data_IF_372676631770
#
_entry.id   IF_372676631770
#
_cell.length_a   1.000
_cell.length_b   1.000
_cell.length_c   1.000
_cell.angle_alpha   90.00
_cell.angle_beta   90.00
_cell.angle_gamma   90.00
#
_symmetry.space_group_name_H-M   'P 1'
#
loop_
_entity.id
_entity.type
_entity.pdbx_description
1 polymer ?
#
# COMPACT_ATOMS: atom_id res chain seq x y z
N UNK A 1 23.69 46.15 -33.40
CA UNK A 1 23.32 44.35 -33.42
C UNK A 1 24.59 43.77 -33.92
N UNK A 2 25.93 43.43 -33.71
CA UNK A 2 26.23 42.48 -32.70
C UNK A 2 27.14 42.98 -31.29
N UNK A 3 27.57 41.63 -30.72
CA UNK A 3 27.74 40.56 -31.16
C UNK A 3 28.34 39.74 -29.36
N UNK A 4 28.23 38.40 -28.99
CA UNK A 4 28.41 37.62 -28.23
C UNK A 4 29.54 37.84 -27.67
N UNK A 5 29.50 37.64 -25.81
CA UNK A 5 30.80 37.56 -25.42
C UNK A 5 30.93 36.62 -23.79
N UNK A 6 31.35 35.66 -24.25
CA UNK A 6 31.07 34.31 -23.08
C UNK A 6 32.36 34.60 -21.90
N UNK A 7 32.22 34.64 -20.88
CA UNK A 7 32.88 34.76 -19.70
C UNK A 7 33.25 33.27 -18.96
N UNK A 8 34.20 32.96 -19.18
CA UNK A 8 34.75 31.50 -18.15
C UNK A 8 35.64 31.59 -17.07
N UNK A 9 35.19 30.76 -16.18
CA UNK A 9 35.80 30.13 -14.89
C UNK A 9 37.18 30.90 -14.41
N UNK A 10 37.24 31.57 -13.07
CA UNK A 10 38.27 31.45 -12.62
C UNK A 10 38.27 30.65 -11.54
N UNK A 11 39.65 29.96 -11.74
CA UNK A 11 40.32 28.47 -10.81
C UNK A 11 40.88 29.42 -9.79
N UNK A 12 40.54 29.33 -8.40
CA UNK A 12 40.88 29.28 -6.93
C UNK A 12 42.04 28.03 -6.30
N UNK A 13 43.50 28.57 -6.36
CA UNK A 13 44.18 27.31 -6.32
C UNK A 13 44.15 26.86 -4.46
N UNK A 14 44.13 25.86 -4.20
CA UNK A 14 44.66 25.50 -2.91
C UNK A 14 45.92 25.63 -2.40
N UNK A 15 46.61 26.19 -1.74
CA UNK A 15 47.97 25.67 -1.30
C UNK A 15 48.09 25.52 0.60
N UNK A 16 48.96 24.49 0.46
CA UNK A 16 49.68 24.49 1.69
C UNK A 16 49.00 23.52 2.94
N UNK A 17 50.23 22.23 2.95
CA UNK A 17 50.06 21.90 4.05
C UNK A 17 49.61 22.32 5.50
N UNK A 18 48.76 20.71 6.13
CA UNK A 18 48.34 20.52 7.63
C UNK A 18 48.03 19.29 7.76
N UNK A 19 49.16 18.24 8.24
CA UNK A 19 48.31 16.82 8.40
C UNK A 19 47.25 17.34 10.08
N UNK A 20 46.79 16.51 10.46
CA UNK A 20 45.67 16.52 10.60
C UNK A 20 45.42 16.73 13.03
N UNK A 21 44.77 17.81 13.12
CA UNK A 21 44.49 17.42 14.93
C UNK A 21 42.89 17.71 14.42
N UNK A 22 42.34 16.22 15.77
CA UNK A 22 41.35 16.15 16.80
C UNK A 22 40.57 17.63 16.98
N UNK A 23 39.31 17.63 16.54
CA UNK A 23 38.13 18.53 17.52
C UNK A 23 37.35 17.62 18.75
N UNK A 24 37.72 18.37 19.51
CA UNK A 24 37.06 17.79 20.76
C UNK A 24 35.67 18.12 21.30
N UNK A 25 35.14 17.71 21.78
CA UNK A 25 33.80 17.46 21.86
C UNK A 25 32.99 18.64 22.80
N UNK A 26 32.09 19.54 22.54
CA UNK A 26 31.51 20.15 22.84
C UNK A 26 30.27 20.22 23.54
N UNK A 27 29.65 19.23 24.50
CA UNK A 27 28.92 19.54 25.30
C UNK A 27 28.16 20.69 25.75
N UNK A 28 27.25 21.46 25.27
CA UNK A 28 26.08 22.78 25.76
C UNK A 28 25.12 22.03 26.68
N UNK A 29 25.47 22.43 28.08
CA UNK A 29 24.59 22.31 28.98
C UNK A 29 23.52 23.59 28.91
N UNK A 30 22.14 23.28 29.38
CA UNK A 30 21.88 24.92 29.01
C UNK A 30 20.43 24.54 29.84
N UNK A 31 20.99 25.38 31.61
CA UNK A 31 20.02 25.55 32.42
C UNK A 31 18.83 25.94 32.30
N UNK A 32 17.54 25.83 32.75
CA UNK A 32 16.47 26.74 33.02
C UNK A 32 16.15 26.67 34.76
N UNK A 33 16.16 27.61 34.95
CA UNK A 33 15.32 28.40 36.51
C UNK A 33 14.22 27.84 36.50
N UNK A 34 13.02 27.92 37.62
CA UNK A 34 11.38 27.63 37.41
C UNK A 34 11.19 29.20 37.13
N UNK A 35 10.16 29.56 36.53
CA UNK A 35 9.35 31.16 36.59
C UNK A 35 8.03 30.64 36.18
N UNK A 36 7.20 31.60 37.19
CA UNK A 36 5.84 31.12 37.01
C UNK A 36 4.99 31.90 36.38
N UNK A 37 3.76 31.74 35.82
CA UNK A 37 3.19 32.49 34.41
C UNK A 37 2.09 33.56 35.21
N UNK A 38 2.66 34.70 34.47
CA UNK A 38 1.09 36.39 34.67
C UNK A 38 -0.09 35.74 33.33
N UNK A 39 -0.93 36.43 33.60
CA UNK A 39 -2.54 35.63 33.66
C UNK A 39 -4.02 35.81 32.35
N UNK A 40 -4.49 35.35 32.59
CA UNK A 40 -5.80 34.65 31.42
C UNK A 40 -6.03 35.79 30.53
N UNK A 41 -6.47 35.88 29.04
CA UNK A 41 -7.60 36.96 28.50
C UNK A 41 -8.20 35.74 28.11
N UNK A 42 -9.05 36.87 28.61
CA UNK A 42 -11.36 36.07 28.63
C UNK A 42 -11.88 36.72 26.78
N UNK A 43 -12.05 36.01 25.86
CA UNK A 43 -12.74 36.83 24.53
C UNK A 43 -14.03 37.50 25.05
N UNK A 44 -14.28 38.60 24.74
CA UNK A 44 -15.42 39.34 24.84
C UNK A 44 -16.71 39.13 23.74
N UNK A 45 -17.93 38.77 23.85
CA UNK A 45 -18.20 38.98 22.15
C UNK A 45 -18.87 39.93 21.86
N UNK A 46 -18.25 40.05 20.30
CA UNK A 46 -18.54 40.64 19.12
C UNK A 46 -20.01 40.06 18.44
N UNK A 47 -21.11 41.08 18.77
CA UNK A 47 -22.28 41.00 18.50
C UNK A 47 -21.92 40.98 16.71
N UNK A 48 -22.53 40.43 15.51
CA UNK A 48 -23.07 40.53 14.53
C UNK A 48 -23.80 39.25 13.95
N UNK A 49 -24.92 39.72 14.23
CA UNK A 49 -26.64 38.70 13.75
C UNK A 49 -26.70 39.08 12.48
N UNK A 50 -26.74 38.42 11.71
CA UNK A 50 -27.45 38.08 10.33
C UNK A 50 -28.04 37.14 10.40
N UNK A 51 -29.32 36.91 10.71
CA UNK A 51 -30.09 35.47 10.83
C UNK A 51 -30.61 35.45 9.15
N UNK A 52 -30.00 34.03 8.47
CA UNK A 52 -30.61 34.16 7.28
C UNK A 52 -30.56 32.32 7.66
N UNK A 53 -32.38 32.66 8.26
CA UNK A 53 -33.24 31.31 8.57
C UNK A 53 -33.23 30.34 7.67
N UNK A 54 -32.56 28.87 7.54
CA UNK A 54 -32.98 27.79 7.13
C UNK A 54 -31.69 26.85 7.34
N UNK A 55 -32.92 25.57 7.68
CA UNK A 55 -31.88 23.85 7.84
C UNK A 55 -31.14 23.98 9.45
N UNK A 56 -32.26 24.09 10.53
CA UNK A 56 -32.55 22.72 11.51
C UNK A 56 -32.27 21.18 11.22
N UNK A 57 -31.90 20.53 10.54
CA UNK A 57 -31.92 19.23 10.09
C UNK A 57 -30.66 18.59 9.77
N UNK A 58 -29.54 18.83 9.33
CA UNK A 58 -28.18 18.39 9.21
C UNK A 58 -27.68 18.15 10.17
N UNK A 59 -27.79 18.83 11.97
CA UNK A 59 -26.83 18.18 12.76
C UNK A 59 -26.75 16.70 13.25
N UNK A 60 -28.55 16.55 13.45
CA UNK A 60 -29.43 15.25 14.29
C UNK A 60 -28.51 14.06 12.79
N UNK A 61 -28.43 14.41 11.65
CA UNK A 61 -28.02 12.89 10.70
C UNK A 61 -26.93 12.65 11.13
N UNK A 62 -25.81 13.63 10.95
CA UNK A 62 -24.61 13.29 11.29
C UNK A 62 -23.73 12.56 12.80
N UNK A 63 -24.95 13.01 13.87
CA UNK A 63 -25.00 12.29 15.15
C UNK A 63 -25.50 10.89 14.74
N UNK A 64 -26.65 10.76 14.38
CA UNK A 64 -27.25 9.66 14.20
C UNK A 64 -26.01 8.69 13.28
N UNK A 65 -25.36 8.99 12.07
CA UNK A 65 -24.26 8.27 11.40
C UNK A 65 -23.43 8.04 12.59
N UNK A 66 -22.78 9.07 13.09
CA UNK A 66 -21.27 8.75 14.07
C UNK A 66 -22.13 7.74 15.02
N UNK A 67 -23.14 7.73 15.96
CA UNK A 67 -23.71 6.87 16.62
C UNK A 67 -23.81 5.27 15.95
N UNK A 68 -24.53 5.31 15.03
CA UNK A 68 -24.73 4.09 14.08
C UNK A 68 -23.83 3.47 13.75
N UNK A 69 -22.44 3.95 13.31
CA UNK A 69 -20.92 3.18 13.34
C UNK A 69 -20.50 3.03 14.26
N UNK A 70 -20.36 3.77 15.18
CA UNK A 70 -19.96 3.46 17.00
C UNK A 70 -20.55 1.94 17.09
N UNK A 71 -21.65 1.83 17.16
CA UNK A 71 -22.02 0.71 17.44
C UNK A 71 -21.88 -0.64 16.34
N UNK A 72 -21.24 -0.43 15.39
CA UNK A 72 -21.13 -1.01 14.80
C UNK A 72 -19.60 -2.01 14.97
N UNK A 73 -18.70 -0.69 15.62
CA UNK A 73 -17.25 -1.14 15.78
C UNK A 73 -17.21 -1.90 16.92
N UNK A 74 -18.71 -1.98 17.98
CA UNK A 74 -18.46 -2.30 19.11
C UNK A 74 -18.47 -4.15 19.43
N UNK A 75 -18.39 -4.58 18.53
CA UNK A 75 -18.65 -5.94 18.28
C UNK A 75 -17.13 -6.61 17.98
N UNK A 76 -16.08 -5.85 18.39
CA UNK A 76 -14.29 -5.91 18.25
C UNK A 76 -14.19 -6.07 19.53
N UNK A 77 -13.57 -7.51 19.31
CA UNK A 77 -12.70 -7.05 21.12
C UNK A 77 -11.66 -5.86 21.32
N UNK A 78 -12.31 -5.01 22.50
CA UNK A 78 -11.23 -3.72 22.59
C UNK A 78 -9.51 -4.27 23.24
N UNK A 79 -9.01 -4.22 21.93
CA UNK A 79 -7.47 -4.28 22.20
C UNK A 79 -6.72 -3.68 22.73
N UNK A 80 -5.75 -4.08 23.90
CA UNK A 80 -4.57 -2.76 24.74
C UNK A 80 -4.12 -1.92 23.75
N UNK A 81 -3.66 -2.76 22.10
CA UNK A 81 -3.20 -2.12 21.50
C UNK A 81 -4.42 -0.87 20.77
N UNK A 82 -4.03 0.79 20.48
CA UNK A 82 -4.19 1.77 19.82
C UNK A 82 -4.68 1.33 18.23
N UNK A 83 -5.91 0.37 18.11
CA UNK A 83 -6.10 0.31 16.29
C UNK A 83 -7.02 1.13 16.38
N UNK A 84 -5.93 2.82 15.53
CA UNK A 84 -6.69 3.84 14.79
C UNK A 84 -6.54 3.44 13.58
N UNK A 85 -7.25 3.06 12.79
CA UNK A 85 -7.72 3.00 11.35
C UNK A 85 -7.54 4.41 10.80
N UNK A 86 -8.11 5.09 11.52
CA UNK A 86 -7.35 6.98 11.36
C UNK A 86 -6.02 7.20 11.38
N UNK A 87 -4.94 6.81 12.09
CA UNK A 87 -4.13 7.13 12.36
C UNK A 87 -2.80 6.27 10.70
N UNK A 88 -3.63 5.73 10.28
CA UNK A 88 -3.12 6.51 8.36
C UNK A 88 -3.59 7.12 7.48
N UNK A 89 -4.33 8.54 8.45
CA UNK A 89 -4.90 9.74 7.77
C UNK A 89 -3.49 10.71 7.51
N UNK A 90 -3.52 11.59 6.88
CA UNK A 90 -2.59 12.67 6.94
C UNK A 90 -3.07 13.85 7.89
N UNK A 91 -4.21 13.97 8.65
CA UNK A 91 -4.75 14.68 9.72
C UNK A 91 -3.33 14.00 11.07
N UNK A 92 -3.88 12.82 11.10
CA UNK A 92 -3.10 12.39 12.25
C UNK A 92 -1.53 11.91 12.14
N UNK A 93 -1.51 11.52 11.10
CA UNK A 93 -0.05 11.72 11.27
C UNK A 93 0.99 13.16 11.41
N UNK A 94 0.52 14.69 10.76
CA UNK A 94 0.38 15.56 11.62
C UNK A 94 0.79 15.86 12.47
N UNK A 95 -0.35 15.68 13.08
CA UNK A 95 -0.65 15.43 15.00
C UNK A 95 0.11 14.74 15.98
N UNK A 96 0.77 13.68 15.46
CA UNK A 96 1.42 12.75 16.29
C UNK A 96 2.72 13.64 16.77
N UNK A 97 3.27 13.29 17.85
CA UNK A 97 4.71 14.08 18.87
C UNK A 97 5.90 12.44 18.41
N UNK A 98 5.51 10.97 17.82
CA UNK A 98 6.30 10.77 17.93
C UNK A 98 5.62 9.04 17.03
N UNK A 99 6.51 8.76 16.42
CA UNK A 99 6.55 7.63 15.18
C UNK A 99 5.70 6.30 15.43
N UNK A 100 4.99 5.33 14.62
CA UNK A 100 4.12 4.59 15.15
C UNK A 100 5.62 3.21 15.30
N UNK A 101 6.55 4.06 15.08
CA UNK A 101 8.17 2.39 15.02
C UNK A 101 8.16 2.71 16.90
N UNK A 102 8.63 4.39 17.51
CA UNK A 102 8.85 4.07 18.88
C UNK A 102 7.36 3.92 19.79
N UNK A 103 6.66 4.03 19.35
CA UNK A 103 5.89 3.68 19.95
C UNK A 103 5.46 2.59 20.31
N UNK A 104 5.99 1.62 19.29
CA UNK A 104 6.28 0.02 19.72
C UNK A 104 7.35 -0.10 20.39
N UNK A 105 8.54 0.72 20.09
CA UNK A 105 9.38 -0.03 20.95
C UNK A 105 9.30 0.61 22.83
N UNK A 106 8.48 1.35 22.76
CA UNK A 106 8.01 1.44 24.03
C UNK A 106 7.37 0.98 24.99
N UNK A 107 6.36 0.25 23.72
CA UNK A 107 4.87 -1.25 24.03
C UNK A 107 5.47 -2.56 23.78
N UNK A 108 6.63 -3.07 23.88
CA UNK A 108 7.03 -4.16 23.42
C UNK A 108 5.42 -5.37 23.94
N UNK A 109 4.91 -5.15 24.57
CA UNK A 109 3.67 -5.73 24.70
C UNK A 109 3.07 -6.34 23.67
N UNK A 110 2.53 -4.87 22.73
CA UNK A 110 1.63 -4.96 21.87
C UNK A 110 2.27 -5.11 20.85
N UNK A 111 1.08 -5.89 19.72
CA UNK A 111 1.26 -6.41 18.35
C UNK A 111 1.42 -5.62 17.70
N UNK A 112 2.58 -5.04 16.67
CA UNK A 112 2.22 -3.84 16.06
C UNK A 112 1.17 -4.75 14.84
N UNK A 113 0.03 -3.41 14.47
CA UNK A 113 -0.69 -3.21 13.84
C UNK A 113 -0.66 -2.80 12.75
N UNK A 114 -1.01 -3.59 11.52
CA UNK A 114 -0.91 -2.69 9.96
C UNK A 114 -2.26 -1.76 9.94
N UNK A 115 -1.70 -0.36 10.04
CA UNK A 115 -3.12 0.66 9.98
C UNK A 115 -3.36 0.47 8.17
N UNK A 116 -3.81 -0.30 7.93
CA UNK A 116 -4.76 -0.75 6.16
C UNK A 116 -5.56 -2.07 6.84
N UNK A 117 -7.00 -1.68 6.75
CA UNK A 117 -8.43 -2.79 6.88
C UNK A 117 -8.99 -2.92 5.56
N UNK A 118 -9.06 -3.81 5.03
CA UNK A 118 -9.98 -4.02 3.74
C UNK A 118 -11.39 -4.50 4.07
N UNK A 119 -11.72 -4.54 5.38
CA UNK A 119 -12.63 -5.22 5.63
C UNK A 119 -14.18 -3.63 5.74
N UNK A 120 -13.78 -2.60 5.81
CA UNK A 120 -14.93 -1.71 5.40
C UNK A 120 -14.97 -0.35 4.30
N UNK A 121 -16.37 -0.39 4.12
CA UNK A 121 -16.71 1.00 3.28
C UNK A 121 -16.62 0.73 1.51
N UNK A 122 -16.63 1.56 0.68
CA UNK A 122 -16.87 1.74 -0.31
C UNK A 122 -15.34 1.63 -0.72
N UNK A 123 -14.78 2.33 -0.30
CA UNK A 123 -13.35 2.35 -0.88
C UNK A 123 -12.76 0.33 -0.73
N UNK A 124 -13.17 -0.77 -0.71
CA UNK A 124 -12.70 -1.83 -1.17
C UNK A 124 -13.48 -2.15 -2.36
N UNK A 125 -14.75 -1.70 -2.66
CA UNK A 125 -15.71 -1.76 -3.51
C UNK A 125 -14.29 -0.75 -4.79
N UNK A 126 -14.45 0.25 -4.88
CA UNK A 126 -13.43 1.08 -5.64
C UNK A 126 -12.32 -0.01 -5.78
N UNK A 127 -11.30 0.14 -4.60
CA UNK A 127 -9.71 -0.67 -5.23
C UNK A 127 -10.26 -2.34 -5.92
N UNK A 128 -11.09 -3.25 -5.33
CA UNK A 128 -11.50 -3.91 -6.27
C UNK A 128 -11.74 -3.88 -7.03
N UNK A 129 -12.45 -3.05 -7.76
CA UNK A 129 -12.92 -2.66 -9.34
C UNK A 129 -12.20 -2.18 -9.71
N UNK A 130 -11.18 -1.37 -9.23
CA UNK A 130 -9.80 -0.84 -9.78
C UNK A 130 -8.90 -2.20 -10.54
N UNK A 131 -8.35 -3.07 -9.57
CA UNK A 131 -8.05 -4.38 -9.59
C UNK A 131 -8.18 -5.19 -10.77
N UNK A 132 -10.02 -5.46 -10.82
CA UNK A 132 -10.63 -5.90 -11.73
C UNK A 132 -10.62 -5.35 -13.09
N UNK A 133 -10.45 -4.27 -13.21
CA UNK A 133 -10.52 -3.68 -14.33
C UNK A 133 -9.01 -3.76 -14.95
N UNK A 134 -7.73 -3.42 -14.58
CA UNK A 134 -6.51 -3.73 -14.40
C UNK A 134 -6.40 -5.34 -15.03
N UNK A 135 -6.92 -6.07 -14.30
CA UNK A 135 -6.70 -7.83 -14.99
C UNK A 135 -7.66 -8.11 -15.89
N UNK A 136 -8.53 -6.87 -16.60
CA UNK A 136 -9.31 -7.16 -17.78
C UNK A 136 -8.46 -6.51 -18.69
N UNK A 137 -8.28 -5.87 -18.38
CA UNK A 137 -7.03 -4.51 -19.56
C UNK A 137 -5.93 -5.16 -19.72
N UNK A 138 -5.10 -6.17 -18.87
CA UNK A 138 -4.08 -6.42 -19.08
C UNK A 138 -3.83 -8.16 -19.44
N UNK A 139 -4.82 -8.77 -19.33
CA UNK A 139 -5.09 -9.92 -20.16
C UNK A 139 -6.24 -10.13 -20.89
N UNK A 140 -7.82 -9.90 -20.79
CA UNK A 140 -8.53 -9.78 -21.70
C UNK A 140 -8.30 -9.62 -22.73
N UNK A 141 -8.24 -8.06 -22.94
CA UNK A 141 -8.66 -7.48 -23.59
C UNK A 141 -7.41 -7.73 -24.72
N UNK A 142 -6.18 -8.17 -24.65
CA UNK A 142 -5.30 -8.53 -26.17
C UNK A 142 -5.80 -9.80 -26.51
N UNK A 143 -6.50 -10.67 -25.81
CA UNK A 143 -7.09 -12.19 -25.96
C UNK A 143 -8.41 -11.78 -26.82
N UNK A 144 -9.05 -11.42 -26.06
CA UNK A 144 -10.19 -11.31 -26.99
C UNK A 144 -10.24 -10.51 -28.80
N UNK A 145 -9.52 -9.36 -28.13
CA UNK A 145 -9.07 -8.33 -29.14
C UNK A 145 -8.43 -9.06 -30.67
N UNK A 146 -7.37 -9.82 -29.97
CA UNK A 146 -6.97 -10.54 -31.71
C UNK A 146 -7.20 -11.51 -32.14
N UNK A 147 -8.45 -12.57 -30.98
CA UNK A 147 -8.79 -13.80 -31.71
C UNK A 147 -10.17 -12.85 -32.18
N UNK A 148 -11.08 -12.28 -32.07
CA UNK A 148 -12.49 -11.51 -32.63
C UNK A 148 -11.93 -10.89 -33.77
N UNK A 149 -10.63 -9.89 -33.83
CA UNK A 149 -10.53 -9.15 -35.27
C UNK A 149 -10.02 -9.81 -36.25
N UNK A 150 -9.43 -11.02 -35.82
CA UNK A 150 -8.44 -12.26 -36.45
C UNK A 150 -9.54 -13.60 -37.32
N UNK A 151 -10.50 -13.87 -36.85
CA UNK A 151 -11.24 -14.63 -36.75
C UNK A 151 -12.52 -14.59 -37.57
N UNK A 152 -13.32 -13.47 -36.95
CA UNK A 152 -14.61 -12.78 -37.02
C UNK A 152 -14.58 -11.58 -37.99
N UNK A 153 -13.49 -10.64 -37.91
CA UNK A 153 -13.10 -9.53 -38.65
C UNK A 153 -12.67 -9.54 -39.84
N UNK A 154 -11.39 -10.80 -39.97
CA UNK A 154 -10.38 -11.38 -41.15
C UNK A 154 -9.79 -9.46 -41.28
N UNK A 155 -9.25 -9.21 -40.23
CA UNK A 155 -8.40 -7.77 -39.80
C UNK A 155 -7.17 -8.08 -40.15
N UNK A 156 -6.42 -7.18 -40.60
CA UNK A 156 -4.68 -7.37 -40.90
C UNK A 156 -4.40 -7.23 -39.80
N UNK A 157 -3.35 -7.68 -39.33
CA UNK A 157 -2.51 -7.77 -38.51
C UNK A 157 -2.36 -6.88 -37.47
N UNK A 158 -1.74 -5.85 -38.67
CA UNK A 158 -0.84 -4.86 -37.70
C UNK A 158 -2.01 -3.67 -37.66
N UNK A 159 -3.44 -3.92 -38.06
CA UNK A 159 -4.42 -3.07 -37.42
C UNK A 159 -4.88 -3.45 -36.40
N UNK A 160 -4.86 -4.98 -36.08
CA UNK A 160 -5.54 -5.50 -34.90
C UNK A 160 -4.31 -4.95 -33.67
N UNK A 161 -3.01 -5.05 -33.67
CA UNK A 161 -1.88 -4.87 -32.82
C UNK A 161 -1.62 -2.99 -31.95
N UNK A 162 -2.07 -2.20 -33.30
CA UNK A 162 -2.15 -0.78 -33.06
C UNK A 162 -3.51 -0.83 -32.32
N UNK A 163 -4.64 -1.20 -32.33
CA UNK A 163 -5.76 -1.08 -31.34
C UNK A 163 -5.29 -1.91 -30.45
N UNK A 164 -4.55 -2.85 -30.15
CA UNK A 164 -4.61 -3.64 -28.72
C UNK A 164 -3.17 -2.63 -28.11
N UNK A 165 -2.35 -2.10 -29.22
CA UNK A 165 -1.27 -1.35 -28.27
C UNK A 165 -1.64 0.13 -27.72
N UNK A 166 -3.09 0.65 -28.34
CA UNK A 166 -3.39 1.84 -28.14
C UNK A 166 -4.38 1.67 -26.68
N UNK A 167 -4.66 0.59 -26.49
CA UNK A 167 -5.95 0.15 -25.48
C UNK A 167 -5.21 -0.39 -24.14
N UNK A 168 -4.30 -1.02 -24.68
CA UNK A 168 -3.29 -1.85 -23.54
C UNK A 168 -2.67 -0.93 -22.38
N UNK A 169 -3.11 -1.60 -21.14
CA UNK A 169 -2.46 -0.55 -20.50
C UNK A 169 -2.62 0.61 -19.57
N UNK A 170 -3.64 1.51 -20.10
CA UNK A 170 -4.76 2.76 -19.57
C UNK A 170 -4.45 2.76 -18.49
N UNK A 171 -5.08 1.88 -17.60
CA UNK A 171 -5.17 1.87 -16.41
C UNK A 171 -4.15 1.65 -15.05
N UNK A 172 -2.66 0.90 -16.26
CA UNK A 172 -1.47 0.43 -15.08
C UNK A 172 -0.56 1.58 -15.28
N UNK A 173 -0.85 2.25 -16.87
CA UNK A 173 -0.35 3.65 -17.05
C UNK A 173 -0.36 4.90 -16.38
N UNK A 174 -1.91 5.27 -15.91
CA UNK A 174 -2.85 5.98 -15.30
C UNK A 174 -2.20 5.90 -13.63
N UNK A 175 -1.89 4.55 -13.02
CA UNK A 175 -1.86 4.53 -11.47
C UNK A 175 -0.26 4.38 -11.34
N UNK A 176 0.67 4.13 -11.95
CA UNK A 176 2.49 4.64 -12.60
C UNK A 176 1.94 5.93 -12.34
N UNK A 177 1.37 6.85 -13.17
CA UNK A 177 1.33 8.49 -12.97
C UNK A 177 1.18 8.84 -11.96
N UNK A 178 0.09 8.19 -10.94
CA UNK A 178 -0.32 8.89 -9.93
C UNK A 178 0.70 8.15 -8.82
N UNK A 179 1.44 7.75 -8.74
CA UNK A 179 2.08 6.55 -8.36
C UNK A 179 3.30 7.86 -8.02
N UNK A 180 3.82 8.24 -9.42
CA UNK A 180 5.02 9.19 -10.01
C UNK A 180 4.73 10.23 -9.00
N UNK A 181 3.22 10.97 -9.45
CA UNK A 181 3.05 12.10 -8.45
C UNK A 181 3.05 12.45 -7.23
N UNK A 182 2.32 11.37 -6.53
CA UNK A 182 2.48 10.98 -5.11
C UNK A 182 3.57 11.03 -4.55
N UNK A 183 4.96 10.59 -5.40
CA UNK A 183 6.19 10.52 -4.54
C UNK A 183 7.13 11.74 -5.26
N UNK A 184 6.72 12.59 -6.06
CA UNK A 184 8.21 13.66 -6.31
C UNK A 184 7.15 15.23 -5.50
N UNK A 185 5.99 14.67 -4.55
CA UNK A 185 5.16 15.78 -3.83
C UNK A 185 6.45 15.87 -2.76
N UNK A 186 6.21 17.57 -2.40
CA UNK A 186 7.04 18.10 -1.05
C UNK A 186 6.28 17.35 -0.36
N UNK A 187 5.57 17.05 0.39
CA UNK A 187 4.93 16.17 1.22
C UNK A 187 5.34 15.14 1.41
N UNK A 188 6.32 14.77 2.59
CA UNK A 188 6.91 13.36 2.45
C UNK A 188 6.21 12.48 2.77
N UNK A 189 4.76 12.42 2.63
CA UNK A 189 4.09 11.29 3.53
C UNK A 189 3.86 9.77 2.56
N UNK A 190 4.11 9.69 1.32
CA UNK A 190 4.43 8.47 0.45
C UNK A 190 5.60 8.42 0.46
N UNK A 191 6.34 8.82 0.97
CA UNK A 191 8.05 8.86 0.91
C UNK A 191 8.71 7.62 1.42
N UNK A 192 9.64 6.74 0.86
CA UNK A 192 9.68 5.70 1.69
C UNK A 192 10.83 6.55 3.02
N UNK A 193 10.68 5.78 4.22
CA UNK A 193 11.58 6.45 5.38
C UNK A 193 13.09 6.66 5.06
N UNK A 194 13.38 7.65 6.35
CA UNK A 194 14.92 7.89 6.50
C UNK A 194 15.14 8.73 5.10
N UNK A 195 14.27 9.48 4.20
CA UNK A 195 14.70 10.07 3.36
C UNK A 195 13.74 11.31 3.20
N UNK A 196 14.35 12.64 2.74
CA UNK A 196 13.91 14.09 2.35
C UNK A 196 13.80 14.34 0.73
N UNK A 197 15.06 13.20 0.39
CA UNK A 197 14.98 13.68 -1.01
C UNK A 197 13.77 13.17 -1.92
N UNK A 198 12.92 14.83 -2.67
CA UNK A 198 11.99 14.37 -3.75
C UNK A 198 12.09 13.54 -4.83
N UNK A 199 13.46 12.89 -4.84
CA UNK A 199 13.72 11.99 -6.17
C UNK A 199 14.13 10.26 -5.60
N UNK A 200 13.84 10.34 -4.68
CA UNK A 200 14.20 8.94 -3.75
C UNK A 200 12.73 8.02 -4.26
N UNK A 201 12.74 7.54 -5.17
CA UNK A 201 11.82 6.52 -5.99
C UNK A 201 11.74 5.54 -5.05
N UNK A 202 10.50 4.86 -4.59
CA UNK A 202 10.72 3.29 -3.95
C UNK A 202 11.04 2.11 -5.06
N UNK A 203 10.93 0.77 -4.66
CA UNK A 203 12.15 -0.07 -5.46
C UNK A 203 10.51 -0.37 -5.87
N UNK A 204 9.41 -0.62 -5.90
CA UNK A 204 8.38 -1.18 -6.59
C UNK A 204 8.39 -0.03 -8.02
N UNK A 205 8.42 1.26 -7.64
CA UNK A 205 8.48 2.15 -8.97
C UNK A 205 9.42 1.88 -9.78
N UNK A 206 10.63 1.35 -9.43
CA UNK A 206 12.03 0.79 -10.31
C UNK A 206 11.19 -0.71 -10.91
N UNK A 207 10.68 -1.52 -10.15
CA UNK A 207 10.42 -2.72 -11.14
C UNK A 207 9.35 -2.38 -11.87
N UNK A 208 8.18 -1.35 -11.61
CA UNK A 208 7.49 -1.34 -12.36
C UNK A 208 8.03 -0.07 -13.58
N UNK A 209 8.76 0.64 -13.77
CA UNK A 209 9.89 1.00 -14.66
C UNK A 209 9.89 0.00 -15.86
N UNK A 210 10.57 -0.77 -14.68
CA UNK A 210 11.14 -1.91 -15.98
C UNK A 210 9.93 -2.92 -16.38
N UNK A 211 9.16 -3.34 -15.87
CA UNK A 211 8.33 -4.06 -16.22
C UNK A 211 7.40 -3.05 -17.53
N UNK A 212 7.26 -2.14 -17.19
CA UNK A 212 6.36 -0.93 -18.02
C UNK A 212 7.26 -0.85 -19.42
N UNK A 213 8.73 -0.90 -19.53
CA UNK A 213 9.23 -0.82 -20.09
C UNK A 213 10.20 -1.91 -20.99
N UNK A 214 9.82 -3.10 -20.50
CA UNK A 214 10.17 -4.48 -21.16
C UNK A 214 8.81 -4.83 -22.18
N UNK A 215 7.91 -4.57 -21.51
CA UNK A 215 6.19 -5.11 -21.93
C UNK A 215 6.31 -3.76 -23.27
N UNK A 216 6.39 -2.22 -23.30
CA UNK A 216 6.09 -1.34 -23.92
C UNK A 216 7.25 -1.42 -25.43
N UNK A 217 8.37 -2.12 -25.07
CA UNK A 217 9.29 -3.05 -26.19
C UNK A 217 9.29 -3.57 -26.89
N UNK A 218 8.25 -4.72 -26.05
CA UNK A 218 7.50 -5.99 -26.91
C UNK A 218 6.62 -5.46 -27.66
N UNK A 219 5.40 -4.78 -27.21
CA UNK A 219 4.41 -4.05 -27.70
C UNK A 219 4.78 -3.41 -29.16
N UNK A 220 5.98 -2.74 -28.69
CA UNK A 220 6.52 -1.88 -29.95
C UNK A 220 6.76 -2.60 -31.16
N UNK A 221 8.16 -3.09 -30.95
CA UNK A 221 8.95 -3.96 -31.81
C UNK A 221 7.85 -5.14 -32.75
N UNK A 222 6.98 -5.93 -31.88
CA UNK A 222 6.51 -6.97 -32.89
C UNK A 222 4.97 -6.49 -33.24
N UNK A 223 4.56 -4.76 -33.42
CA UNK A 223 4.13 -4.18 -33.79
C UNK A 223 4.13 -3.25 -35.54
N UNK A 224 6.03 -2.97 -35.03
CA UNK A 224 6.35 -2.22 -36.66
C UNK A 224 6.20 -2.55 -37.60
N UNK A 225 6.78 -3.80 -37.75
CA UNK A 225 6.44 -4.33 -39.42
C UNK A 225 5.36 -4.32 -39.42
N UNK A 226 5.20 -4.41 -40.91
CA UNK A 226 3.71 -4.88 -41.62
C UNK A 226 3.24 -6.00 -41.54
N UNK A 227 4.26 -7.24 -41.65
CA UNK A 227 4.34 -8.01 -41.07
C UNK A 227 4.29 -8.38 -39.94
N UNK A 228 3.17 -8.64 -38.96
CA UNK A 228 3.63 -8.38 -37.15
C UNK A 228 4.54 -9.82 -36.71
N UNK A 229 5.29 -9.51 -35.91
CA UNK A 229 5.84 -10.60 -35.02
C UNK A 229 5.13 -11.06 -33.72
N UNK A 230 4.07 -11.67 -34.38
CA UNK A 230 3.06 -12.33 -33.42
C UNK A 230 4.00 -12.80 -32.00
N UNK A 231 5.21 -13.56 -32.65
CA UNK A 231 5.81 -14.65 -31.36
C UNK A 231 6.53 -13.35 -30.30
N UNK A 232 6.73 -12.08 -30.83
CA UNK A 232 7.33 -11.33 -29.86
C UNK A 232 6.10 -10.44 -28.91
N UNK A 233 5.13 -10.34 -29.72
CA UNK A 233 3.59 -10.25 -29.16
C UNK A 233 3.18 -10.90 -28.13
N UNK A 234 3.31 -12.09 -28.48
CA UNK A 234 3.13 -13.68 -27.00
C UNK A 234 3.89 -12.95 -25.61
N UNK A 235 5.35 -12.35 -25.91
CA UNK A 235 6.20 -12.34 -24.76
C UNK A 235 5.90 -11.05 -23.85
N UNK A 236 4.98 -10.32 -24.13
CA UNK A 236 4.44 -8.96 -22.38
C UNK A 236 4.44 -9.62 -21.25
N UNK A 237 2.96 -10.51 -21.45
CA UNK A 237 2.89 -11.18 -20.25
C UNK A 237 3.76 -12.60 -19.39
N UNK A 238 5.02 -12.68 -19.96
CA UNK A 238 5.85 -13.68 -19.17
C UNK A 238 6.60 -12.39 -19.11
N UNK A 239 6.71 -11.51 -19.54
CA UNK A 239 7.44 -10.13 -19.15
C UNK A 239 7.49 -9.85 -17.94
N UNK A 240 6.10 -9.17 -17.72
CA UNK A 240 5.80 -8.80 -16.40
C UNK A 240 6.15 -9.80 -15.56
N UNK A 241 6.30 -11.40 -15.81
CA UNK A 241 6.93 -12.00 -14.53
C UNK A 241 8.31 -12.34 -14.29
N UNK A 242 9.00 -11.77 -15.44
CA UNK A 242 10.75 -12.20 -15.37
C UNK A 242 10.71 -10.85 -14.67
N UNK A 243 10.07 -9.19 -14.84
CA UNK A 243 10.69 -8.70 -14.41
C UNK A 243 10.16 -7.99 -13.22
N UNK A 244 8.96 -8.20 -12.91
CA UNK A 244 8.52 -8.86 -11.74
C UNK A 244 9.08 -9.72 -10.15
N UNK A 245 8.57 -10.84 -10.91
CA UNK A 245 9.27 -11.94 -10.45
C UNK A 245 10.51 -11.91 -10.06
N UNK A 246 11.07 -11.81 -10.87
CA UNK A 246 13.04 -11.44 -10.98
C UNK A 246 13.31 -10.72 -10.31
N UNK A 247 12.90 -9.64 -10.36
CA UNK A 247 13.32 -8.28 -9.25
C UNK A 247 12.90 -8.77 -7.79
N UNK A 248 11.93 -9.63 -7.63
CA UNK A 248 11.32 -10.16 -6.35
C UNK A 248 12.54 -11.29 -5.71
N UNK A 249 13.01 -12.19 -6.86
CA UNK A 249 13.71 -13.40 -6.54
C UNK A 249 15.09 -12.71 -5.98
N UNK A 250 15.75 -12.25 -7.20
CA UNK A 250 17.34 -11.52 -6.75
C UNK A 250 17.19 -10.20 -5.63
N UNK A 251 16.35 -9.65 -5.00
CA UNK A 251 16.19 -8.72 -3.91
C UNK A 251 16.47 -10.06 -2.67
N UNK A 252 14.92 -10.57 -3.05
CA UNK A 252 15.35 -12.12 -1.84
C UNK A 252 16.13 -12.69 -1.65
N UNK A 253 16.76 -13.06 -2.84
CA UNK A 253 18.34 -14.17 -2.76
C UNK A 253 19.40 -13.08 -2.10
N UNK A 254 19.46 -11.47 -2.56
CA UNK A 254 20.78 -11.10 -1.50
C UNK A 254 20.13 -10.91 0.24
N UNK A 255 18.81 -10.52 0.25
CA UNK A 255 18.14 -10.46 1.83
C UNK A 255 18.84 -11.97 2.31
N UNK A 256 18.62 -13.24 1.72
CA UNK A 256 19.47 -14.50 2.61
C UNK A 256 20.62 -14.21 2.70
N UNK A 257 21.28 -13.75 2.29
CA UNK A 257 23.19 -13.61 2.18
C UNK A 257 23.49 -12.74 3.18
N UNK A 258 22.37 -12.41 4.23
CA UNK A 258 22.73 -11.22 5.42
C UNK A 258 23.32 -10.12 4.83
N UNK A 259 24.22 -9.86 3.41
CA UNK A 259 24.80 -8.54 3.07
C UNK A 259 23.75 -7.07 3.82
N UNK A 260 24.54 -6.36 3.59
CA UNK A 260 24.24 -5.02 3.70
C UNK A 260 23.78 -4.54 2.58
N UNK A 261 22.55 -3.49 2.60
CA UNK A 261 22.38 -2.75 1.45
C UNK A 261 23.59 -1.88 0.80
N UNK A 262 23.65 -1.98 -0.20
CA UNK A 262 24.89 -1.31 -1.35
C UNK A 262 24.14 0.32 -1.62
N UNK A 263 23.31 0.52 -0.95
CA UNK A 263 22.04 1.74 -1.91
C UNK A 263 20.98 1.56 -0.97
N UNK A 264 20.42 2.61 -0.95
CA UNK A 264 18.90 2.53 -0.34
C UNK A 264 17.58 2.00 -1.01
N UNK A 265 17.20 0.77 -0.54
CA UNK A 265 16.15 -0.09 -0.89
C UNK A 265 14.93 0.46 -0.51
N UNK A 266 13.93 0.92 -1.13
CA UNK A 266 12.76 1.88 -0.66
C UNK A 266 13.16 2.19 0.75
N UNK A 267 12.57 1.95 2.16
CA UNK A 267 12.87 2.32 3.26
C UNK A 267 13.67 1.90 3.88
N UNK A 268 15.02 1.11 3.32
CA UNK A 268 15.67 0.38 3.70
C UNK A 268 17.13 1.56 3.44
N UNK A 269 17.97 1.97 4.65
CA UNK A 269 18.90 2.81 4.56
C UNK A 269 20.22 1.92 3.89
N UNK A 270 21.04 2.57 3.11
CA UNK A 270 22.25 2.26 2.81
C UNK A 270 23.32 1.68 3.94
N UNK A 271 23.60 0.54 4.05
CA UNK A 271 24.18 0.17 5.31
C UNK A 271 23.41 -0.88 6.02
N UNK A 272 21.97 -0.69 5.62
CA UNK A 272 21.02 -1.51 6.36
C UNK A 272 20.23 -3.07 6.14
N UNK A 273 20.18 -3.78 6.93
CA UNK A 273 19.29 -5.41 6.34
C UNK A 273 18.54 -5.25 5.52
N UNK A 274 18.88 -5.91 4.32
CA UNK A 274 17.80 -5.99 3.10
C UNK A 274 16.98 -7.46 3.59
N UNK A 275 15.87 -6.98 3.66
CA UNK A 275 14.52 -7.65 3.67
C UNK A 275 13.89 -8.47 2.30
N UNK A 276 13.53 -9.03 2.56
CA UNK A 276 12.75 -10.30 1.78
C UNK A 276 11.92 -9.19 0.73
N UNK A 277 12.25 -9.77 -0.58
CA UNK A 277 11.74 -8.97 -2.06
C UNK A 277 10.37 -8.60 -1.66
N UNK A 278 9.10 -9.07 -1.03
CA UNK A 278 7.67 -9.40 -1.14
C UNK A 278 7.72 -8.00 0.11
N UNK A 279 8.77 -7.89 0.72
CA UNK A 279 8.59 -6.64 1.91
C UNK A 279 7.94 -5.98 1.18
N UNK A 280 8.92 -5.25 0.02
CA UNK A 280 9.30 -4.33 -0.29
C UNK A 280 7.73 -3.90 -0.84
N UNK A 281 7.36 -4.71 -2.10
CA UNK A 281 6.43 -4.65 -2.64
C UNK A 281 5.37 -4.54 -1.53
N UNK A 282 5.19 -5.17 -0.18
CA UNK A 282 3.82 -4.86 0.25
C UNK A 282 3.98 -3.11 0.55
N UNK A 283 5.03 -2.94 1.36
CA UNK A 283 5.51 -2.05 1.93
C UNK A 283 4.81 -0.67 0.81
N UNK A 284 6.05 -0.77 0.06
CA UNK A 284 5.54 0.33 -1.57
C UNK A 284 3.88 0.37 -2.13
N UNK A 285 2.78 -0.75 -2.12
CA UNK A 285 1.77 -0.58 -2.60
C UNK A 285 1.05 -0.35 -2.11
N UNK A 286 1.27 -0.70 -0.35
CA UNK A 286 0.15 -0.26 0.55
C UNK A 286 -0.04 1.38 0.71
N UNK A 287 1.61 1.70 1.19
CA UNK A 287 2.23 3.22 1.63
C UNK A 287 1.56 3.87 0.40
N UNK A 288 1.85 3.56 -0.86
CA UNK A 288 1.55 4.32 -1.96
C UNK A 288 0.11 4.41 -3.05
N UNK A 289 -0.52 2.99 -3.28
CA UNK A 289 -1.66 3.07 -3.74
C UNK A 289 -2.54 3.04 -3.49
N UNK A 290 -2.32 2.09 -1.88
CA UNK A 290 -3.54 2.19 -0.95
C UNK A 290 -3.67 3.32 -0.26
N UNK A 291 -2.75 4.00 -0.04
CA UNK A 291 -3.37 5.56 0.12
C UNK A 291 -2.64 5.50 1.69
N UNK A 292 -1.86 4.59 2.04
CA UNK A 292 -1.53 4.55 3.95
C UNK A 292 -0.58 5.35 4.17
N UNK A 293 0.41 5.59 3.41
CA UNK A 293 1.48 6.28 3.62
C UNK A 293 2.24 5.97 4.70
N UNK A 294 3.75 7.23 4.88
CA UNK A 294 4.52 6.19 5.94
C UNK A 294 4.05 5.24 7.34
N UNK A 295 2.90 6.69 8.17
CA UNK A 295 2.52 5.52 9.15
C UNK A 295 2.47 3.31 8.95
N UNK A 296 1.98 3.40 7.69
CA UNK A 296 1.82 2.12 7.34
C UNK A 296 3.74 1.64 7.34
N UNK A 297 4.16 2.22 6.61
CA UNK A 297 6.01 1.70 6.42
C UNK A 297 6.56 2.00 8.13
N UNK A 298 5.93 2.63 8.65
CA UNK A 298 6.50 2.35 10.31
C UNK A 298 6.00 1.48 10.99
N UNK A 299 4.83 1.39 10.90
CA UNK A 299 4.13 -0.17 11.07
C UNK A 299 4.27 -1.42 10.63
N UNK A 300 4.68 -1.42 9.48
CA UNK A 300 5.13 -3.08 9.22
C UNK A 300 6.49 -2.87 9.86
N UNK A 301 7.51 -2.10 9.57
CA UNK A 301 9.04 -2.25 9.83
C UNK A 301 9.04 -2.56 11.58
N UNK A 302 8.25 -2.09 12.17
CA UNK A 302 7.93 -2.49 13.58
C UNK A 302 7.37 -3.88 13.75
N UNK A 303 6.99 -4.14 13.05
CA UNK A 303 5.86 -5.55 13.03
C UNK A 303 6.99 -6.76 12.25
N UNK A 304 7.72 -6.39 11.25
CA UNK A 304 8.86 -7.19 11.13
C UNK A 304 10.06 -7.02 11.99
N UNK A 305 10.09 -6.16 12.73
CA UNK A 305 11.21 -5.87 13.66
C UNK A 305 10.90 -7.13 15.00
N UNK A 306 9.56 -6.84 15.45
CA UNK A 306 9.20 -7.71 16.58
C UNK A 306 8.55 -9.08 16.41
N UNK A 307 8.55 -9.57 14.86
CA UNK A 307 7.54 -10.82 15.06
C UNK A 307 8.41 -11.46 14.01
N UNK A 308 9.02 -12.52 14.86
CA UNK A 308 9.54 -13.61 14.24
C UNK A 308 8.54 -14.49 12.95
N UNK A 309 7.87 -14.82 13.50
CA UNK A 309 6.84 -15.48 12.74
C UNK A 309 6.40 -14.94 11.27
N UNK A 310 6.15 -13.52 11.36
CA UNK A 310 5.94 -12.58 10.45
C UNK A 310 7.05 -12.52 9.62
N UNK A 311 8.51 -12.34 10.13
CA UNK A 311 9.26 -12.84 9.16
C UNK A 311 9.73 -13.92 7.62
N UNK A 312 9.23 -14.64 8.87
CA UNK A 312 9.35 -15.71 8.44
C UNK A 312 7.83 -16.38 7.00
N UNK A 313 7.36 -15.68 7.26
CA UNK A 313 5.69 -15.72 6.40
C UNK A 313 6.08 -14.98 5.83
N UNK A 314 7.23 -13.29 5.59
CA UNK A 314 7.18 -13.01 4.20
C UNK A 314 8.45 -13.27 3.34
N UNK A 315 9.58 -13.94 4.19
CA UNK A 315 10.47 -14.81 3.77
C UNK A 315 9.76 -15.75 2.49
N UNK A 316 8.93 -16.74 3.07
CA UNK A 316 8.50 -18.01 2.71
C UNK A 316 7.57 -17.64 1.25
N UNK A 317 6.71 -16.19 1.53
CA UNK A 317 5.82 -16.32 0.56
C UNK A 317 6.55 -14.97 -0.35
N UNK A 318 7.90 -14.55 -0.16
CA UNK A 318 8.80 -13.71 -1.60
C UNK A 318 9.45 -14.99 -1.62
N UNK A 319 9.63 -16.46 -1.53
CA UNK A 319 10.36 -17.26 -2.26
C UNK A 319 8.98 -18.19 -3.08
N UNK A 320 7.65 -17.99 -2.86
CA UNK A 320 6.49 -18.93 -3.73
C UNK A 320 6.30 -18.15 -4.50
N UNK A 321 6.37 -16.84 -4.31
CA UNK A 321 5.91 -15.78 -5.48
C UNK A 321 7.45 -15.85 -6.79
N UNK A 322 8.36 -15.64 -6.26
CA UNK A 322 9.90 -15.02 -7.03
C UNK A 322 9.98 -16.70 -7.95
N UNK A 323 9.95 -17.80 -7.43
CA UNK A 323 10.74 -19.13 -7.86
C UNK A 323 9.74 -19.46 -8.98
N UNK A 324 8.50 -19.66 -8.94
CA UNK A 324 7.35 -20.23 -9.97
C UNK A 324 7.40 -19.33 -11.16
N UNK A 325 7.35 -17.58 -10.77
CA UNK A 325 6.70 -16.81 -11.33
C UNK A 325 8.29 -17.08 -12.60
N UNK A 326 9.25 -17.39 -12.33
CA UNK A 326 10.43 -17.42 -13.16
C UNK A 326 10.29 -18.36 -14.24
N UNK A 327 9.85 -19.79 -13.28
CA UNK A 327 9.58 -20.84 -14.34
C UNK A 327 8.97 -20.78 -14.98
N UNK A 328 7.35 -20.33 -14.92
CA UNK A 328 6.69 -20.09 -15.48
C UNK A 328 6.87 -19.04 -16.78
N UNK A 329 7.56 -17.92 -16.33
CA UNK A 329 8.22 -17.73 -17.78
C UNK A 329 8.86 -17.84 -18.88
N UNK A 330 9.80 -18.36 -18.11
CA UNK A 330 10.59 -19.47 -18.69
C UNK A 330 10.17 -20.69 -19.89
N UNK A 331 8.95 -21.06 -19.56
CA UNK A 331 8.22 -22.18 -20.08
C UNK A 331 7.37 -21.44 -20.61
N UNK A 332 6.67 -20.88 -20.77
CA UNK A 332 5.79 -19.82 -21.83
C UNK A 332 7.16 -19.36 -22.59
N UNK A 333 7.90 -19.00 -22.65
CA UNK A 333 8.85 -18.35 -23.46
C UNK A 333 9.85 -19.75 -24.67
N UNK A 334 10.14 -20.54 -23.84
CA UNK A 334 10.19 -21.70 -24.59
C UNK A 334 9.52 -21.85 -25.52
N UNK A 335 8.05 -22.72 -25.08
CA UNK A 335 7.03 -22.25 -25.92
C UNK A 335 6.17 -21.29 -26.62
N UNK A 336 6.92 -20.30 -26.85
CA UNK A 336 6.11 -19.43 -27.51
C UNK A 336 7.27 -19.17 -28.91
N UNK A 337 8.53 -19.56 -28.41
CA UNK A 337 9.78 -19.17 -29.41
C UNK A 337 10.05 -20.59 -30.51
N UNK A 338 9.72 -21.65 -29.59
CA UNK A 338 9.86 -22.91 -30.68
C UNK A 338 8.75 -23.33 -32.08
N UNK A 339 9.66 -23.45 -33.20
CA UNK A 339 8.78 -23.67 -34.28
C UNK A 339 7.20 -24.07 -34.61
N UNK A 340 7.42 -25.27 -34.24
CA UNK A 340 6.44 -26.75 -34.18
C UNK A 340 5.21 -26.00 -33.91
N UNK A 341 5.10 -24.73 -32.76
CA UNK A 341 3.93 -24.41 -32.18
C UNK A 341 3.40 -23.17 -33.11
N UNK A 342 2.16 -23.07 -33.37
CA UNK A 342 1.85 -22.06 -34.09
C UNK A 342 1.85 -21.20 -33.84
N UNK A 343 1.75 -19.30 -34.68
CA UNK A 343 1.87 -18.36 -33.77
C UNK A 343 0.56 -18.01 -33.02
N UNK A 344 -0.65 -18.32 -33.36
CA UNK A 344 -1.41 -18.23 -32.70
C UNK A 344 -1.77 -18.94 -31.26
N UNK A 345 -1.32 -20.04 -31.35
CA UNK A 345 -1.59 -21.01 -29.78
C UNK A 345 -0.10 -20.33 -29.24
N UNK A 346 0.56 -19.85 -29.71
CA UNK A 346 2.06 -19.08 -29.08
C UNK A 346 1.65 -17.67 -28.22
N UNK A 347 0.25 -17.42 -28.93
CA UNK A 347 -0.20 -15.58 -28.46
C UNK A 347 -1.08 -16.15 -27.43
N UNK A 348 -2.25 -17.08 -27.50
CA UNK A 348 -2.93 -17.43 -26.24
C UNK A 348 -2.14 -17.89 -25.20
N UNK A 349 -1.25 -18.47 -25.35
CA UNK A 349 -0.21 -19.18 -24.29
C UNK A 349 0.10 -17.87 -23.63
N UNK A 350 1.18 -17.23 -24.06
CA UNK A 350 2.07 -16.02 -24.00
C UNK A 350 0.87 -15.05 -22.78
N UNK A 351 -0.18 -14.80 -23.31
CA UNK A 351 -0.84 -14.26 -22.08
C UNK A 351 -2.10 -14.86 -21.20
N UNK A 352 -2.30 -15.99 -21.73
CA UNK A 352 -3.40 -16.48 -20.64
C UNK A 352 -2.50 -17.42 -19.52
N UNK A 353 -1.46 -18.04 -19.75
CA UNK A 353 -0.89 -18.46 -19.03
C UNK A 353 -0.30 -17.82 -17.67
N UNK A 354 0.11 -16.98 -17.86
CA UNK A 354 0.63 -16.14 -16.59
C UNK A 354 0.14 -15.43 -16.02
N UNK A 355 -1.45 -15.12 -16.64
CA UNK A 355 -2.74 -14.56 -15.70
C UNK A 355 -3.08 -15.56 -15.30
N UNK A 356 -3.58 -16.93 -16.10
CA UNK A 356 -3.91 -17.75 -15.10
C UNK A 356 -3.15 -18.38 -13.65
N UNK A 357 -2.06 -18.16 -14.17
CA UNK A 357 -1.16 -18.72 -13.06
C UNK A 357 -0.85 -17.82 -11.94
N UNK A 358 -1.13 -16.84 -12.30
CA UNK A 358 -1.67 -15.57 -11.25
C UNK A 358 -2.42 -15.26 -10.23
N UNK A 359 -3.65 -16.00 -11.05
CA UNK A 359 -5.05 -16.16 -10.16
C UNK A 359 -4.96 -17.01 -9.33
N UNK A 360 -4.35 -18.19 -9.89
CA UNK A 360 -4.05 -19.94 -8.53
C UNK A 360 -3.41 -19.17 -7.63
N UNK A 361 -2.41 -18.86 -7.96
CA UNK A 361 -1.64 -18.45 -7.20
C UNK A 361 -1.64 -17.61 -5.72
N UNK A 362 -2.91 -16.60 -6.51
CA UNK A 362 -3.39 -15.35 -5.57
C UNK A 362 -4.44 -16.24 -4.58
N UNK A 363 -5.20 -17.14 -5.51
CA UNK A 363 -6.19 -18.34 -4.66
C UNK A 363 -5.42 -18.76 -3.36
N UNK A 364 -4.20 -19.19 -3.66
CA UNK A 364 -3.40 -20.14 -2.45
C UNK A 364 -2.83 -19.12 -1.13
N UNK A 365 -2.27 -17.86 -1.89
CA UNK A 365 -1.69 -17.06 -1.28
C UNK A 365 -2.49 -16.52 0.30
N UNK A 366 -3.88 -16.27 -0.50
CA UNK A 366 -4.75 -15.43 0.05
C UNK A 366 -5.34 -16.07 1.21
N UNK A 367 -5.59 -17.43 1.74
CA UNK A 367 -5.52 -17.60 2.98
C UNK A 367 -4.56 -18.15 3.59
N UNK A 368 -3.55 -18.10 2.91
CA UNK A 368 -2.44 -18.81 3.46
C UNK A 368 -2.16 -17.78 4.22
N UNK A 369 -1.87 -16.59 4.05
CA UNK A 369 -1.35 -15.28 4.70
C UNK A 369 -2.27 -15.36 6.20
N UNK A 370 -3.30 -14.94 5.39
CA UNK A 370 -4.94 -15.16 6.59
C UNK A 370 -4.58 -16.21 8.02
N UNK A 371 -4.62 -17.26 7.44
CA UNK A 371 -3.51 -18.28 8.61
C UNK A 371 -2.56 -18.05 9.32
N UNK A 372 -1.48 -17.49 8.40
CA UNK A 372 -0.56 -17.36 9.28
C UNK A 372 -0.79 -15.92 9.97
N UNK A 373 -1.43 -14.84 9.70
CA UNK A 373 -1.60 -13.72 10.78
C UNK A 373 -2.01 -13.98 12.01
N UNK A 374 -3.27 -15.28 11.69
CA UNK A 374 -4.02 -15.02 12.70
C UNK A 374 -3.48 -15.64 13.82
N UNK A 375 -2.60 -17.37 13.35
CA UNK A 375 -1.84 -17.99 14.43
C UNK A 375 -0.66 -16.72 15.07
N UNK A 376 -0.10 -16.28 13.82
CA UNK A 376 0.65 -14.87 14.81
C UNK A 376 0.21 -14.44 15.85
N UNK A 377 -1.08 -13.89 15.98
CA UNK A 377 -1.77 -12.96 16.50
C UNK A 377 -1.94 -14.31 18.00
N UNK A 378 -2.34 -15.07 17.93
CA UNK A 378 -2.91 -15.94 18.40
C UNK A 378 -1.45 -16.14 19.47
N UNK A 379 -0.46 -16.53 18.91
CA UNK A 379 0.81 -17.03 19.44
C UNK A 379 1.41 -15.67 20.10
N UNK A 380 1.21 -14.53 19.70
CA UNK A 380 1.52 -13.19 20.73
C UNK A 380 0.57 -13.13 21.64
N UNK A 381 -0.71 -13.16 22.08
CA UNK A 381 -0.98 -13.30 23.10
C UNK A 381 -0.97 -14.51 24.19
N UNK A 382 -0.70 -15.52 23.54
CA UNK A 382 -0.19 -16.28 24.43
C UNK A 382 1.21 -16.76 25.24
N UNK A 383 2.36 -15.94 24.28
CA UNK A 383 3.27 -15.31 24.48
C UNK A 383 3.33 -14.29 25.56
N UNK A 384 2.42 -13.13 26.09
CA UNK A 384 2.19 -12.30 26.93
C UNK A 384 0.75 -12.39 27.94
N UNK A 385 0.63 -13.70 27.81
CA UNK A 385 -0.20 -13.74 28.91
C UNK A 385 -1.57 -13.28 28.92
N UNK A 386 -2.40 -12.65 27.51
CA UNK A 386 -3.40 -11.68 27.47
C UNK A 386 -4.53 -12.90 27.24
N UNK A 387 -5.16 -13.39 27.89
CA UNK A 387 -6.37 -14.48 28.16
C UNK A 387 -6.83 -13.59 27.59
N UNK A 388 -7.61 -14.41 25.78
CA UNK A 388 -9.12 -13.87 25.66
C UNK A 388 -10.10 -13.66 26.49
N UNK A 389 -10.81 -12.38 26.47
CA UNK A 389 -11.83 -12.32 27.02
C UNK A 389 -13.42 -13.12 26.58
N UNK A 390 -13.46 -14.20 27.21
CA UNK A 390 -15.16 -14.84 26.80
C UNK A 390 -15.77 -13.90 26.30
N UNK A 391 -15.93 -14.28 25.23
CA UNK A 391 -17.47 -13.33 24.54
C UNK A 391 -18.51 -14.31 25.86
N UNK A 392 -18.93 -12.70 26.70
CA UNK A 392 -20.02 -12.93 27.48
C UNK A 392 -21.51 -12.68 26.14
N UNK A 393 -21.96 -13.90 26.13
CA UNK A 393 -22.97 -14.26 25.09
C UNK A 393 -24.04 -13.34 26.08
N UNK A 394 -24.78 -12.11 26.09
CA UNK A 394 -25.43 -11.57 26.53
C UNK A 394 -26.60 -12.68 26.86
N UNK A 395 -26.44 -13.39 28.25
CA UNK A 395 -28.15 -14.07 28.75
C UNK A 395 -28.82 -12.93 28.54
N UNK A 396 -29.76 -12.70 28.38
CA UNK A 396 -31.18 -12.06 28.60
C UNK A 396 -31.32 -12.43 30.01
N UNK A 397 -31.28 -12.29 30.97
CA UNK A 397 -32.30 -12.13 32.00
C UNK A 397 -33.72 -11.56 31.92
N UNK A 398 -34.29 -12.34 31.46
CA UNK A 398 -35.90 -12.19 31.62
C UNK A 398 -36.26 -12.37 33.25
N UNK A 399 -36.38 -11.07 33.89
CA UNK A 399 -36.30 -11.06 35.25
C UNK A 399 -37.95 -10.47 35.10
N UNK A 400 -38.91 -10.76 35.49
CA UNK A 400 -40.47 -10.69 35.17
C UNK A 400 -40.82 -9.83 36.18
N UNK A 401 -40.55 -8.16 35.85
CA UNK A 401 -41.10 -7.31 37.13
C UNK A 401 -43.17 -7.49 37.74
N UNK A 402 -43.32 -8.18 38.14
CA UNK A 402 -44.28 -8.40 38.88
C UNK A 402 -44.80 -7.48 39.72
N UNK A 403 -45.75 -6.62 39.06
CA UNK A 403 -45.88 -5.21 39.44
C UNK A 403 -47.33 -5.58 40.50
N UNK A 404 -47.82 -5.08 41.68
CA UNK A 404 -48.80 -5.53 42.75
C UNK A 404 -49.93 -3.82 42.01
N UNK A 405 -50.91 -4.15 42.52
CA UNK A 405 -52.19 -3.49 41.93
C UNK A 405 -52.99 -2.30 41.59
N UNK A 406 -53.57 -1.60 41.04
CA UNK A 406 -53.75 -0.50 40.68
C UNK A 406 -54.36 -0.16 41.98
N UNK A 407 -54.85 1.27 42.48
CA UNK A 407 -55.62 1.74 43.60
C UNK A 407 -56.65 2.74 42.98
N UNK A 408 -58.16 2.60 43.20
CA UNK A 408 -58.99 3.19 42.09
C UNK A 408 -59.10 4.79 42.50
N UNK A 409 -59.28 5.92 41.82
CA UNK A 409 -59.81 7.09 41.91
C UNK A 409 -60.86 7.48 42.16
N UNK A 410 -61.80 7.96 43.62
CA UNK A 410 -63.20 8.47 43.46
C UNK A 410 -63.39 9.46 42.33
N UNK A 411 -64.07 9.60 42.13
CA UNK A 411 -65.04 11.27 41.00
C UNK A 411 -65.84 11.80 42.11
N UNK A 412 -65.79 13.30 42.34
CA UNK A 412 -66.42 13.60 42.80
C UNK A 412 -68.00 14.43 42.39
N UNK A 413 -68.87 15.00 43.43
CA UNK A 413 -70.13 14.68 43.03
C UNK A 413 -70.72 15.91 42.15
N UNK A 414 -71.69 15.67 40.80
CA UNK A 414 -72.37 16.48 40.05
C UNK A 414 -73.57 16.53 40.38
N UNK A 415 -74.43 17.96 41.17
CA UNK A 415 -75.40 17.96 41.45
C UNK A 415 -76.67 18.08 40.58
N UNK A 416 -78.04 17.63 40.83
CA UNK A 416 -79.03 17.81 40.36
C UNK A 416 -79.57 16.30 39.61
#
# INVERSE_FOLDING_TARGET
>A
MPEVVRGSRASLQLDRNASPGTPSQERRAVHFGPESPPPDDVPTPGINAVDTGLSTDSGRRRSSQHRRRRTQDMTSPERAAYYDSRAATKREFRRRASTLQEYYQEHPELLPQLPFTWRHGLKRWKLGFTIFIMVVDACVVPIVLYYSLKFAGHVQGWIIFAVVATIWGGPTYVEFAVRSWRLIKKENFFRPLGTSNRWAFDITHWISSLTIGAVTAFLIIGSAPHIVWIRVLSMPAPSILYCLGGSVFIITMYSLTGRKAPFRISSTPKGGEVYPGVYYLIEDIVAVNAGAGRPFREALAARYIASPRFRRMIKVQSLFWSIPSLIVAIVCTIIIVIHPISKEVGYGIGWGVPFLWMGIWTAISVPWIRRDMHLETITWEEDFGIVPEKKHKHATSDTDQELPPNEPKLPEPVHT
#
